data_IF_050837887524
#
_entry.id   IF_050837887524
#
_cell.length_a   1.000
_cell.length_b   1.000
_cell.length_c   1.000
_cell.angle_alpha   90.00
_cell.angle_beta   90.00
_cell.angle_gamma   90.00
#
_symmetry.space_group_name_H-M   'P 1'
#
loop_
_entity.id
_entity.type
_entity.pdbx_description
1 polymer ?
#
# COMPACT_ATOMS: atom_id res chain seq x y z
N UNK A 1 16.49 67.30 13.42
CA UNK A 1 15.89 67.17 14.63
C UNK A 1 14.52 67.86 14.63
N UNK A 2 13.69 66.32 14.76
CA UNK A 2 13.87 65.18 15.45
C UNK A 2 13.40 63.76 15.42
N UNK A 3 13.97 62.90 15.57
CA UNK A 3 14.04 61.89 15.52
C UNK A 3 12.44 60.82 15.48
N UNK A 4 12.20 60.07 14.61
CA UNK A 4 11.09 60.13 14.92
C UNK A 4 11.43 58.23 15.21
N UNK A 5 11.12 58.16 16.54
CA UNK A 5 11.45 56.59 17.00
C UNK A 5 10.63 55.88 17.29
N UNK A 6 10.16 55.26 16.17
CA UNK A 6 9.93 53.56 16.02
C UNK A 6 10.35 52.97 17.68
N UNK A 7 8.29 53.30 18.45
CA UNK A 7 8.15 52.55 19.37
C UNK A 7 7.52 51.22 19.08
N UNK A 8 8.24 50.14 18.83
CA UNK A 8 8.05 48.78 19.02
C UNK A 8 7.05 48.47 20.15
N UNK A 9 5.98 48.09 20.39
CA UNK A 9 5.28 47.51 21.25
C UNK A 9 6.27 46.46 21.48
N UNK A 10 6.14 46.17 23.22
CA UNK A 10 6.56 44.99 23.58
C UNK A 10 6.26 43.53 23.12
N UNK A 11 6.40 42.64 22.68
CA UNK A 11 5.85 41.44 21.92
C UNK A 11 5.78 40.69 23.39
N UNK A 12 4.37 40.25 23.91
CA UNK A 12 3.60 39.68 24.85
C UNK A 12 4.81 38.18 24.59
N UNK A 13 5.76 37.93 25.18
CA UNK A 13 5.80 36.07 25.46
C UNK A 13 5.03 35.17 25.02
N UNK A 14 5.25 35.03 24.56
CA UNK A 14 4.17 33.31 24.18
C UNK A 14 4.02 32.98 25.42
N UNK A 15 2.52 32.69 25.89
CA UNK A 15 1.69 32.25 27.59
C UNK A 15 2.23 31.01 27.25
N UNK A 16 3.39 30.28 28.05
CA UNK A 16 3.92 28.50 27.93
C UNK A 16 3.51 28.17 28.71
N UNK A 17 1.89 27.83 28.34
CA UNK A 17 1.07 26.96 29.02
C UNK A 17 1.56 25.62 29.58
N UNK A 18 2.92 25.86 30.84
CA UNK A 18 3.25 24.75 31.63
C UNK A 18 1.82 24.12 32.21
N UNK A 19 1.54 22.77 31.60
CA UNK A 19 0.76 22.18 32.22
C UNK A 19 0.46 21.96 33.97
N UNK A 20 0.47 22.90 35.02
CA UNK A 20 0.65 23.03 35.92
C UNK A 20 -0.50 22.45 36.67
N UNK A 21 -0.24 21.05 37.11
CA UNK A 21 -1.37 20.29 38.24
C UNK A 21 -1.80 20.56 39.13
N UNK A 22 -2.63 21.63 39.68
CA UNK A 22 -2.37 21.83 40.83
C UNK A 22 -2.53 21.49 41.91
N UNK A 23 -1.33 21.58 43.13
CA UNK A 23 -1.18 20.69 43.88
C UNK A 23 -1.91 20.33 45.00
N UNK A 24 -3.26 20.33 44.55
CA UNK A 24 -4.44 19.76 45.29
C UNK A 24 -5.12 18.42 44.93
N UNK A 25 -5.78 17.63 45.87
CA UNK A 25 -6.38 16.33 45.57
C UNK A 25 -7.46 16.33 44.70
N UNK A 26 -7.78 17.27 44.12
CA UNK A 26 -9.08 17.64 43.27
C UNK A 26 -8.51 18.08 41.74
N UNK A 27 -7.08 18.41 41.81
CA UNK A 27 -6.18 18.77 40.67
C UNK A 27 -5.87 17.47 40.19
N UNK A 28 -5.41 17.30 41.28
CA UNK A 28 -4.73 15.75 40.65
C UNK A 28 -5.42 14.39 40.22
N UNK A 29 -6.93 14.52 40.83
CA UNK A 29 -8.24 13.74 40.37
C UNK A 29 -8.59 14.24 39.00
N UNK A 30 -8.68 15.22 38.87
CA UNK A 30 -9.36 15.68 37.65
C UNK A 30 -7.79 15.65 36.18
N UNK A 31 -6.91 15.72 36.61
CA UNK A 31 -5.96 15.55 35.38
C UNK A 31 -5.65 14.21 35.29
N UNK A 32 -5.86 13.19 36.29
CA UNK A 32 -5.96 11.49 36.08
C UNK A 32 -7.12 11.18 35.01
N UNK A 33 -8.50 11.61 35.79
CA UNK A 33 -10.29 11.69 35.11
C UNK A 33 -9.12 11.92 33.48
N UNK A 34 -9.13 13.47 33.39
CA UNK A 34 -8.12 13.62 31.48
C UNK A 34 -7.74 12.66 31.29
N UNK A 35 -6.46 12.30 31.71
CA UNK A 35 -5.54 11.61 31.08
C UNK A 35 -6.08 10.24 30.83
N UNK A 36 -6.88 9.67 31.48
CA UNK A 36 -7.71 8.16 31.40
C UNK A 36 -8.52 8.77 30.25
N UNK A 37 -9.40 9.61 29.95
CA UNK A 37 -10.01 9.99 28.71
C UNK A 37 -9.69 10.39 27.63
N UNK A 38 -8.11 11.32 27.67
CA UNK A 38 -7.38 10.94 26.15
C UNK A 38 -7.09 9.27 26.32
N UNK A 39 -6.44 9.06 27.10
CA UNK A 39 -5.70 7.59 26.58
C UNK A 39 -7.14 6.53 25.86
N UNK A 40 -8.31 6.34 26.78
CA UNK A 40 -9.49 5.73 26.30
C UNK A 40 -10.24 5.94 24.71
N UNK A 41 -9.99 7.41 24.62
CA UNK A 41 -10.29 7.94 23.05
C UNK A 41 -9.01 7.76 22.04
N UNK A 42 -8.16 7.75 22.68
CA UNK A 42 -6.57 7.30 21.47
C UNK A 42 -6.97 5.70 21.20
N UNK A 43 -7.11 5.02 22.27
CA UNK A 43 -7.37 3.74 21.94
C UNK A 43 -8.50 3.06 21.05
N UNK A 44 -9.89 4.22 21.21
CA UNK A 44 -10.97 3.70 20.51
C UNK A 44 -10.38 3.87 19.14
N UNK A 45 -10.14 5.26 19.17
CA UNK A 45 -9.56 5.85 17.69
C UNK A 45 -8.86 4.81 17.15
N UNK A 46 -7.70 4.48 17.78
CA UNK A 46 -6.85 3.69 16.89
C UNK A 46 -7.05 2.33 16.24
N UNK A 47 -8.22 1.56 17.67
CA UNK A 47 -8.83 0.34 16.90
C UNK A 47 -10.00 0.60 15.82
N UNK A 48 -10.34 1.55 15.75
CA UNK A 48 -11.86 2.31 14.63
C UNK A 48 -10.30 1.89 13.48
N UNK A 49 -9.41 2.76 13.69
CA UNK A 49 -8.33 3.73 12.42
C UNK A 49 -7.43 1.74 11.51
N UNK A 50 -7.16 1.10 12.86
CA UNK A 50 -6.70 -0.27 12.68
C UNK A 50 -7.98 -1.34 12.07
N UNK A 51 -8.89 -0.78 12.20
CA UNK A 51 -10.17 -1.85 11.58
C UNK A 51 -10.51 -1.26 10.13
N UNK A 52 -10.36 0.10 10.11
CA UNK A 52 -10.43 0.62 8.73
C UNK A 52 -9.19 0.30 7.70
N UNK A 53 -7.96 0.83 8.05
CA UNK A 53 -6.84 0.69 7.50
C UNK A 53 -6.85 -0.54 6.59
N UNK A 54 -6.02 -0.70 5.76
CA UNK A 54 -5.78 -1.62 4.92
C UNK A 54 -5.06 -2.61 5.90
N UNK A 55 -5.28 -4.20 6.38
CA UNK A 55 -4.18 -5.08 7.26
C UNK A 55 -3.15 -5.40 5.92
N UNK A 56 -2.03 -5.43 6.42
CA UNK A 56 -0.51 -6.09 6.14
C UNK A 56 -0.86 -7.72 6.18
N UNK A 57 -2.33 -7.97 5.62
CA UNK A 57 -1.69 -9.75 5.47
C UNK A 57 -1.05 -10.23 5.17
N UNK A 58 0.13 -10.44 5.39
CA UNK A 58 1.49 -11.21 4.90
C UNK A 58 1.13 -12.33 4.03
N UNK A 59 1.01 -11.84 2.50
CA UNK A 59 0.60 -13.49 1.59
C UNK A 59 1.39 -14.13 1.50
N UNK A 60 0.26 -15.50 2.49
CA UNK A 60 1.51 -16.19 2.33
C UNK A 60 1.50 -17.50 1.15
N UNK A 61 2.95 -17.81 0.74
CA UNK A 61 3.32 -18.39 -0.58
C UNK A 61 2.27 -18.87 -1.36
N UNK A 62 2.30 -18.73 -2.86
CA UNK A 62 1.58 -19.41 -3.31
C UNK A 62 2.25 -20.36 -4.20
N UNK A 63 1.90 -21.73 -4.03
CA UNK A 63 2.34 -22.61 -5.14
C UNK A 63 1.94 -23.08 -6.03
N UNK A 64 2.56 -22.90 -7.53
CA UNK A 64 1.62 -23.82 -8.85
C UNK A 64 2.43 -24.23 -9.23
N UNK A 65 1.92 -25.63 -9.73
CA UNK A 65 2.91 -26.99 -10.05
C UNK A 65 3.00 -26.37 -11.65
N UNK A 66 3.95 -26.75 -11.55
CA UNK A 66 4.49 -26.48 -13.35
C UNK A 66 4.37 -27.02 -14.15
N UNK A 67 3.63 -27.84 -14.29
CA UNK A 67 3.18 -28.51 -15.12
C UNK A 67 1.37 -28.42 -15.99
N UNK A 68 1.20 -27.19 -14.71
CA UNK A 68 -0.10 -26.72 -14.96
C UNK A 68 0.26 -25.49 -15.78
N UNK A 69 1.44 -24.98 -15.81
CA UNK A 69 2.41 -23.64 -16.61
C UNK A 69 2.31 -24.11 -18.49
N UNK A 70 2.47 -25.72 -18.11
CA UNK A 70 3.09 -26.08 -19.84
C UNK A 70 2.01 -26.26 -20.77
N UNK A 71 0.95 -26.31 -20.33
CA UNK A 71 -0.21 -26.78 -21.58
C UNK A 71 -0.62 -25.26 -22.31
N UNK A 72 -0.84 -24.02 -21.18
CA UNK A 72 -1.12 -22.77 -21.51
C UNK A 72 0.04 -21.79 -21.89
N UNK A 73 0.99 -22.37 -21.37
CA UNK A 73 1.90 -20.96 -21.52
C UNK A 73 1.38 -19.91 -19.83
N UNK A 74 0.32 -19.90 -19.78
CA UNK A 74 -0.01 -19.11 -18.68
C UNK A 74 -0.87 -19.99 -17.61
N UNK A 75 -0.26 -19.86 -16.04
CA UNK A 75 -1.40 -19.68 -14.86
C UNK A 75 -1.96 -18.85 -14.33
N UNK A 76 -3.45 -18.42 -13.48
CA UNK A 76 -3.75 -17.81 -12.66
C UNK A 76 -3.95 -17.74 -11.61
N UNK A 77 -4.11 -17.19 -10.48
CA UNK A 77 -3.85 -16.94 -8.76
C UNK A 77 -3.96 -16.33 -8.06
N UNK A 78 -4.37 -16.33 -7.34
CA UNK A 78 -4.55 -15.14 -6.10
C UNK A 78 -3.52 -15.02 -5.07
N UNK A 79 -2.96 -13.87 -5.15
CA UNK A 79 -1.75 -13.81 -3.57
C UNK A 79 -2.21 -12.28 -3.05
N UNK A 80 -2.41 -12.48 -1.51
CA UNK A 80 -2.62 -11.52 -1.17
C UNK A 80 -4.30 -11.24 -1.06
N UNK A 81 -5.18 -11.77 -1.91
CA UNK A 81 -6.64 -11.55 -2.17
C UNK A 81 -6.69 -10.23 -3.89
N UNK A 82 -5.19 -10.46 -4.64
CA UNK A 82 -4.85 -9.61 -5.41
C UNK A 82 -4.79 -10.52 -6.50
N UNK A 83 -5.61 -10.86 -8.09
CA UNK A 83 -5.52 -11.72 -8.87
C UNK A 83 -4.23 -11.02 -9.89
N UNK A 84 -3.50 -12.54 -10.14
CA UNK A 84 -2.79 -12.47 -10.61
C UNK A 84 -2.23 -13.60 -11.74
N UNK A 85 -1.29 -13.40 -12.64
CA UNK A 85 -0.74 -14.54 -13.51
C UNK A 85 0.84 -14.48 -13.47
N UNK A 86 0.88 -15.79 -13.89
CA UNK A 86 1.92 -16.56 -14.34
C UNK A 86 2.39 -16.88 -15.58
N UNK A 87 3.20 -16.12 -16.18
CA UNK A 87 3.84 -16.39 -17.06
C UNK A 87 4.98 -16.84 -17.85
N UNK A 88 4.91 -17.89 -18.65
CA UNK A 88 6.15 -18.40 -19.26
C UNK A 88 6.43 -17.77 -20.57
N UNK A 89 7.96 -17.40 -20.28
CA UNK A 89 8.56 -16.17 -21.34
C UNK A 89 8.93 -17.43 -22.36
N UNK A 90 9.42 -16.70 -23.50
CA UNK A 90 10.15 -17.81 -24.64
C UNK A 90 11.48 -18.69 -24.13
N UNK A 91 12.52 -18.14 -23.28
CA UNK A 91 13.57 -18.06 -22.95
C UNK A 91 13.08 -18.96 -21.27
N UNK A 92 12.02 -19.54 -21.33
CA UNK A 92 11.38 -20.56 -20.53
C UNK A 92 11.48 -19.62 -18.93
N UNK A 93 11.53 -19.12 -18.75
CA UNK A 93 11.42 -18.08 -17.40
C UNK A 93 10.27 -18.02 -17.19
N UNK A 94 10.01 -17.83 -15.69
CA UNK A 94 8.57 -17.24 -15.59
C UNK A 94 8.42 -16.37 -14.94
N UNK A 95 7.16 -15.47 -15.10
CA UNK A 95 7.31 -14.03 -14.31
C UNK A 95 5.53 -14.33 -14.00
N UNK A 96 5.89 -13.43 -12.91
CA UNK A 96 4.43 -13.19 -11.58
C UNK A 96 4.13 -12.09 -11.91
N UNK A 97 2.90 -11.29 -12.29
CA UNK A 97 2.34 -10.18 -12.40
C UNK A 97 0.98 -10.13 -11.65
N UNK A 98 0.66 -8.81 -10.92
CA UNK A 98 -0.83 -8.58 -10.56
C UNK A 98 -1.51 -8.28 -11.78
N UNK A 99 -2.82 -8.98 -11.69
CA UNK A 99 -3.73 -8.31 -12.80
C UNK A 99 -4.16 -7.16 -12.54
N UNK A 100 -3.92 -6.23 -11.67
CA UNK A 100 -4.58 -4.99 -10.91
C UNK A 100 -3.91 -3.74 -11.73
N UNK A 101 -4.65 -3.07 -12.97
CA UNK A 101 -4.63 -2.32 -13.48
C UNK A 101 -3.95 -0.32 -12.11
N UNK A 102 -2.69 -0.31 -12.21
CA UNK A 102 -1.98 0.86 -11.44
C UNK A 102 -2.60 2.23 -12.11
N UNK A 103 -3.78 2.49 -12.92
CA UNK A 103 -4.07 3.36 -12.94
C UNK A 103 -5.61 3.80 -11.99
N UNK A 104 -6.74 2.73 -11.64
CA UNK A 104 -8.08 2.76 -10.50
C UNK A 104 -8.23 1.13 -10.13
N UNK A 105 -7.12 0.15 -10.51
CA UNK A 105 -7.26 -0.82 -9.95
C UNK A 105 -8.81 -1.74 -10.69
N UNK A 106 -8.84 -1.44 -12.35
CA UNK A 106 -9.41 -2.29 -12.71
C UNK A 106 -8.63 -3.87 -12.47
N UNK A 107 -9.42 -4.78 -13.30
CA UNK A 107 -8.60 -6.15 -13.75
C UNK A 107 -8.03 -5.74 -15.35
N UNK A 108 -6.55 -6.24 -15.46
CA UNK A 108 -6.17 -6.53 -17.23
C UNK A 108 -6.16 -7.75 -16.95
N UNK A 109 -6.86 -7.65 -18.47
CA UNK A 109 -6.66 -9.34 -19.40
C UNK A 109 -5.13 -9.15 -19.71
N UNK A 110 -4.53 -10.55 -20.11
CA UNK A 110 -3.79 -11.07 -20.61
C UNK A 110 -4.06 -11.33 -22.24
N UNK A 111 -3.34 -10.36 -23.46
CA UNK A 111 -3.30 -10.88 -24.66
C UNK A 111 -2.15 -11.74 -25.09
N UNK A 112 -2.33 -13.07 -25.28
CA UNK A 112 -1.21 -13.84 -25.97
C UNK A 112 -0.67 -14.15 -26.81
N UNK A 113 -1.77 -13.44 -27.80
CA UNK A 113 -1.10 -13.42 -29.54
C UNK A 113 -0.20 -11.96 -29.43
N UNK A 114 -0.39 -10.76 -29.07
CA UNK A 114 0.20 -9.58 -28.60
C UNK A 114 1.57 -9.36 -27.99
N UNK A 115 1.26 -10.17 -27.14
CA UNK A 115 1.95 -10.08 -26.04
C UNK A 115 1.89 -8.89 -24.67
N UNK A 116 0.68 -8.47 -24.60
CA UNK A 116 0.68 -7.45 -23.91
C UNK A 116 -0.61 -7.61 -22.95
N UNK A 117 -0.89 -7.14 -21.82
CA UNK A 117 -1.72 -6.44 -20.83
C UNK A 117 -2.74 -5.46 -21.56
N UNK A 118 -4.03 -5.37 -21.16
CA UNK A 118 -5.04 -4.79 -21.50
C UNK A 118 -6.12 -4.19 -20.25
N UNK A 119 -6.07 -2.89 -20.06
CA UNK A 119 -7.23 -2.53 -18.79
C UNK A 119 -8.37 -1.98 -19.81
N UNK A 120 -9.43 -2.54 -19.95
CA UNK A 120 -10.46 -2.22 -20.30
C UNK A 120 -11.39 -0.61 -20.14
N UNK A 121 -10.81 -0.39 -18.81
CA UNK A 121 -11.32 0.77 -18.50
C UNK A 121 -11.49 1.91 -18.97
N UNK A 122 -9.89 2.20 -18.97
CA UNK A 122 -9.88 3.58 -19.42
C UNK A 122 -8.23 3.20 -20.97
N UNK A 123 -8.31 2.20 -21.60
CA UNK A 123 -7.36 2.12 -22.36
C UNK A 123 -6.18 2.19 -21.84
N UNK A 124 -6.09 1.12 -21.19
CA UNK A 124 -4.47 0.82 -20.69
C UNK A 124 -3.79 0.11 -21.36
N UNK A 125 -2.39 -0.35 -21.82
CA UNK A 125 -1.70 -1.19 -22.69
C UNK A 125 -0.23 -1.04 -21.47
N UNK A 126 -0.23 -2.93 -21.43
CA UNK A 126 1.01 -2.95 -20.83
C UNK A 126 1.98 -4.09 -21.09
N UNK A 127 2.95 -3.94 -21.93
CA UNK A 127 3.93 -5.33 -22.39
C UNK A 127 4.23 -6.35 -21.87
N UNK A 128 4.54 -7.08 -22.01
CA UNK A 128 5.09 -8.59 -21.15
C UNK A 128 5.80 -8.95 -20.64
N UNK A 129 6.78 -7.54 -20.13
CA UNK A 129 7.09 -7.17 -18.93
C UNK A 129 6.70 -6.21 -17.84
N UNK A 130 5.05 -6.05 -18.08
CA UNK A 130 4.40 -5.56 -17.30
C UNK A 130 4.53 -3.92 -16.84
N UNK A 131 5.61 -2.91 -18.21
CA UNK A 131 5.57 -1.89 -18.32
C UNK A 131 4.62 -1.40 -18.84
N UNK A 132 3.81 -0.01 -18.61
CA UNK A 132 3.35 1.07 -19.02
C UNK A 132 3.75 1.46 -21.19
N UNK A 133 2.73 1.14 -21.92
CA UNK A 133 3.06 1.05 -23.28
C UNK A 133 2.64 2.60 -23.64
N UNK A 134 1.40 2.33 -23.22
CA UNK A 134 -0.10 3.70 -23.07
C UNK A 134 -1.29 3.58 -22.59
N UNK A 135 -2.06 5.07 -22.93
CA UNK A 135 -3.20 5.06 -21.28
C UNK A 135 -2.72 5.60 -20.28
N UNK A 136 -3.66 5.58 -19.05
CA UNK A 136 -3.21 6.75 -18.29
C UNK A 136 -2.83 6.32 -17.16
N UNK A 137 -2.19 4.73 -17.31
CA UNK A 137 -1.59 4.37 -15.76
C UNK A 137 -0.31 4.68 -15.70
N UNK A 138 -0.03 5.29 -14.65
CA UNK A 138 1.05 6.17 -13.90
C UNK A 138 2.14 5.22 -13.89
N UNK A 139 2.16 3.69 -13.69
CA UNK A 139 3.21 3.23 -13.29
C UNK A 139 2.97 1.55 -13.64
N UNK A 140 4.44 0.63 -13.90
CA UNK A 140 4.57 -0.70 -14.51
C UNK A 140 3.59 -1.43 -13.63
N UNK A 141 3.13 -2.72 -13.82
CA UNK A 141 2.16 -3.93 -12.97
C UNK A 141 2.93 -4.15 -11.96
N UNK A 142 2.45 -4.25 -11.04
CA UNK A 142 3.73 -5.04 -10.26
C UNK A 142 4.18 -6.77 -9.78
N UNK A 143 5.04 -6.58 -10.36
CA UNK A 143 5.83 -8.29 -10.27
C UNK A 143 6.00 -8.69 -9.17
N UNK A 144 5.96 -10.03 -9.18
CA UNK A 144 6.32 -10.70 -7.83
C UNK A 144 7.14 -11.84 -7.95
N UNK A 145 7.87 -11.90 -6.61
CA UNK A 145 9.34 -13.08 -7.42
C UNK A 145 8.47 -14.52 -7.12
N UNK A 146 9.14 -15.30 -8.20
CA UNK A 146 9.30 -16.63 -8.60
C UNK A 146 10.13 -17.13 -8.30
N UNK A 147 10.27 -18.28 -7.03
CA UNK A 147 11.05 -19.12 -7.67
C UNK A 147 10.78 -20.67 -7.87
N UNK A 148 11.36 -21.12 -8.52
CA UNK A 148 11.04 -23.08 -8.65
C UNK A 148 11.86 -23.93 -7.64
N UNK A 149 10.69 -24.67 -6.94
CA UNK A 149 11.43 -25.71 -6.16
C UNK A 149 10.89 -27.24 -6.50
N UNK A 150 12.02 -27.68 -7.14
CA UNK A 150 11.35 -28.97 -7.79
C UNK A 150 10.12 -28.94 -9.23
N UNK A 151 9.00 -29.46 -8.67
CA UNK A 151 7.91 -29.27 -10.02
C UNK A 151 7.13 -28.25 -9.97
N UNK A 152 7.41 -27.18 -8.85
CA UNK A 152 6.40 -26.33 -8.31
C UNK A 152 6.98 -24.53 -8.41
N UNK A 153 6.27 -23.94 -9.05
CA UNK A 153 6.62 -22.13 -9.00
C UNK A 153 6.04 -21.69 -7.69
N UNK A 154 6.81 -20.77 -6.96
CA UNK A 154 6.44 -20.71 -5.64
C UNK A 154 6.37 -19.48 -5.60
N UNK A 155 5.30 -18.78 -5.82
CA UNK A 155 5.19 -16.84 -5.76
C UNK A 155 5.11 -16.46 -4.43
N UNK A 156 5.77 -14.96 -4.47
CA UNK A 156 6.04 -14.40 -3.47
C UNK A 156 6.83 -15.24 -2.57
N UNK A 157 8.15 -15.81 -2.69
CA UNK A 157 9.04 -16.16 -1.74
C UNK A 157 9.28 -15.11 -1.60
N UNK A 158 10.17 -14.60 0.06
CA UNK A 158 10.85 -13.53 0.53
C UNK A 158 11.95 -13.26 0.33
#
# INVERSE_FOLDING_TARGET
MVEDTSTAAPLKAPETGALTVPATRRGLLKGLLGALGVFGLGTFLYGVYRFLAPGAGGAEPVEIPVAEISASGTAFFQYGGTPGILLRGDDQTLKAFSLVCTHLACIVTWNAEKKEFYCPCHDGFFDAEGRVVSGPPPSPLERWKVEIKGDKAIIGAA
#
